data_IF_492589769645
#
_entry.id   IF_492589769645
#
_cell.length_a   1.000
_cell.length_b   1.000
_cell.length_c   1.000
_cell.angle_alpha   90.00
_cell.angle_beta   90.00
_cell.angle_gamma   90.00
#
_symmetry.space_group_name_H-M   'P 1'
#
loop_
_entity.id
_entity.type
_entity.pdbx_description
1 polymer ?
#
# COMPACT_ATOMS: atom_id res chain seq x y z
N UNK A 1 44.62 -11.10 24.71
CA UNK A 1 43.59 -10.64 24.33
C UNK A 1 44.44 -9.16 23.58
N UNK A 2 43.62 -9.82 22.17
CA UNK A 2 44.01 -9.02 20.55
C UNK A 2 43.58 -7.49 20.62
N UNK A 3 43.28 -7.06 21.28
CA UNK A 3 42.80 -5.19 21.03
C UNK A 3 42.97 -4.54 20.29
N UNK A 4 42.54 -3.63 19.91
CA UNK A 4 43.48 -2.33 19.32
C UNK A 4 42.86 -1.33 19.70
N UNK A 5 43.18 -0.47 20.63
CA UNK A 5 42.96 1.18 21.45
C UNK A 5 43.48 2.54 20.59
N UNK A 6 42.99 3.26 20.12
CA UNK A 6 43.85 4.80 19.27
C UNK A 6 43.02 5.91 20.44
N UNK A 7 43.08 6.55 20.92
CA UNK A 7 42.41 8.17 21.28
C UNK A 7 42.43 8.11 23.05
N UNK A 8 42.36 9.08 23.67
CA UNK A 8 42.09 9.08 25.29
C UNK A 8 40.46 8.43 25.26
N UNK A 9 40.83 7.63 26.51
CA UNK A 9 39.72 7.14 26.93
C UNK A 9 39.65 5.87 26.38
N UNK A 10 39.79 5.36 25.11
CA UNK A 10 39.52 4.34 23.79
C UNK A 10 39.70 3.01 25.13
N UNK A 11 38.94 2.42 25.11
CA UNK A 11 38.96 0.62 25.47
C UNK A 11 39.70 0.69 27.22
N UNK A 12 39.13 1.73 27.97
CA UNK A 12 39.29 1.99 29.14
C UNK A 12 39.38 1.15 30.24
N UNK A 13 38.30 0.65 30.41
CA UNK A 13 38.00 -0.49 31.72
C UNK A 13 37.59 -1.53 31.03
N UNK A 14 38.26 -2.24 29.87
CA UNK A 14 38.52 -3.71 29.52
C UNK A 14 38.90 -4.31 30.61
N UNK A 15 38.04 -5.80 31.18
CA UNK A 15 39.02 -6.58 31.72
C UNK A 15 39.78 -7.83 31.11
N UNK A 16 38.16 -8.54 30.63
CA UNK A 16 38.63 -9.68 29.11
C UNK A 16 38.37 -9.77 28.63
N UNK A 17 37.31 -8.57 27.60
CA UNK A 17 36.66 -8.95 26.50
C UNK A 17 38.05 -8.90 25.15
N UNK A 18 37.45 -9.69 24.31
CA UNK A 18 39.31 -9.82 23.44
C UNK A 18 38.48 -9.61 22.12
N UNK A 19 39.22 -9.13 21.18
CA UNK A 19 39.44 -9.24 19.65
C UNK A 19 38.77 -7.79 19.42
N UNK A 20 38.78 -6.38 20.58
CA UNK A 20 38.23 -5.22 20.06
C UNK A 20 38.72 -4.22 19.38
N UNK A 21 38.18 -3.74 18.29
CA UNK A 21 38.65 -2.43 18.30
C UNK A 21 38.26 -1.07 18.20
N UNK A 22 39.35 -0.10 19.03
CA UNK A 22 38.28 1.09 19.34
C UNK A 22 39.00 2.27 19.00
N UNK A 23 38.55 3.15 17.81
CA UNK A 23 39.24 4.48 17.62
C UNK A 23 38.46 5.51 17.59
N UNK A 24 38.83 6.24 18.15
CA UNK A 24 38.43 7.43 19.29
C UNK A 24 37.85 7.83 20.47
N UNK A 25 38.09 9.24 20.63
CA UNK A 25 37.94 9.45 21.81
C UNK A 25 36.73 8.92 22.73
N UNK A 26 37.09 8.15 24.05
CA UNK A 26 35.61 7.30 24.68
C UNK A 26 34.93 6.17 23.77
N UNK A 27 35.76 5.86 22.24
CA UNK A 27 35.14 4.80 21.84
C UNK A 27 35.53 3.57 22.82
N UNK A 28 33.95 2.24 23.03
CA UNK A 28 34.62 1.37 23.75
C UNK A 28 34.76 1.53 25.26
N UNK A 29 34.29 2.88 25.65
CA UNK A 29 35.56 3.29 26.97
C UNK A 29 34.72 2.33 28.45
N UNK A 30 33.39 2.02 28.07
CA UNK A 30 33.14 1.10 29.54
C UNK A 30 32.87 -0.33 28.88
N UNK A 31 33.59 -0.70 27.77
CA UNK A 31 33.57 -2.17 27.32
C UNK A 31 34.33 -2.94 29.00
N UNK A 32 33.86 -4.06 29.17
CA UNK A 32 34.52 -5.13 30.38
C UNK A 32 35.00 -6.22 29.92
N UNK A 33 33.49 -6.84 29.74
CA UNK A 33 33.98 -8.41 28.59
C UNK A 33 33.45 -8.96 27.27
N UNK A 34 32.72 -7.71 26.67
CA UNK A 34 32.11 -7.63 25.43
C UNK A 34 33.30 -8.06 24.38
N UNK A 35 33.32 -8.90 23.38
CA UNK A 35 34.52 -9.16 22.78
C UNK A 35 33.70 -9.03 21.07
N UNK A 36 34.87 -8.93 20.06
CA UNK A 36 34.53 -8.41 18.53
C UNK A 36 33.66 -7.28 18.69
N UNK A 37 33.90 -6.51 19.05
CA UNK A 37 33.47 -4.85 18.94
C UNK A 37 34.27 -4.28 18.14
N UNK A 38 33.99 -3.59 17.34
CA UNK A 38 34.40 -2.68 16.18
C UNK A 38 33.64 -0.94 16.59
N UNK A 39 34.44 0.25 17.25
CA UNK A 39 34.13 1.72 17.25
C UNK A 39 34.66 2.41 16.95
N UNK A 40 34.78 2.76 15.71
CA UNK A 40 35.18 3.90 15.03
C UNK A 40 34.53 5.29 15.25
N UNK A 41 34.82 6.11 15.85
CA UNK A 41 34.03 7.78 16.22
C UNK A 41 34.76 8.26 17.80
N UNK A 42 34.21 9.41 18.16
CA UNK A 42 33.93 9.66 19.13
C UNK A 42 33.14 8.94 20.25
N UNK A 43 33.23 8.39 21.31
CA UNK A 43 31.46 7.58 21.85
C UNK A 43 31.42 7.11 21.21
N UNK A 44 31.67 6.13 20.19
CA UNK A 44 30.97 5.46 19.64
C UNK A 44 31.56 3.58 20.81
N UNK A 45 30.18 3.17 20.44
CA UNK A 45 30.24 1.94 21.82
C UNK A 45 30.18 2.33 22.96
N UNK A 46 30.24 3.87 23.20
CA UNK A 46 30.75 4.18 24.51
C UNK A 46 30.58 3.51 26.08
N UNK A 47 29.18 3.27 26.00
CA UNK A 47 28.53 2.93 27.16
C UNK A 47 28.54 1.03 27.00
N UNK A 48 29.25 0.42 26.16
CA UNK A 48 29.40 -0.79 26.05
C UNK A 48 29.82 -1.75 27.07
N UNK A 49 29.17 -2.79 27.53
CA UNK A 49 29.72 -3.50 29.02
C UNK A 49 30.00 -4.82 28.61
N UNK A 50 28.77 -5.66 28.05
CA UNK A 50 29.13 -6.74 27.64
C UNK A 50 28.43 -7.42 26.53
N UNK A 51 28.28 -6.21 25.71
CA UNK A 51 27.70 -6.33 24.00
C UNK A 51 28.47 -7.13 22.99
N UNK A 52 28.83 -7.85 22.09
CA UNK A 52 29.52 -8.41 21.68
C UNK A 52 29.04 -8.39 20.00
N UNK A 53 29.72 -8.50 19.07
CA UNK A 53 29.98 -8.09 17.80
C UNK A 53 29.27 -7.35 16.91
N UNK A 54 29.35 -5.91 18.05
CA UNK A 54 28.56 -4.59 16.83
C UNK A 54 29.90 -3.68 16.85
N UNK A 55 29.60 -3.35 15.44
CA UNK A 55 30.19 -2.56 14.67
C UNK A 55 29.33 -1.13 14.73
N UNK A 56 30.12 0.08 15.31
CA UNK A 56 29.76 1.16 15.29
C UNK A 56 30.81 2.11 14.62
N UNK A 57 30.13 3.47 13.65
CA UNK A 57 31.00 3.58 12.80
C UNK A 57 30.43 5.19 12.70
N UNK A 58 31.15 6.14 13.49
CA UNK A 58 30.74 7.62 13.27
C UNK A 58 30.30 8.13 14.66
N UNK A 59 30.61 8.89 15.21
CA UNK A 59 30.20 9.76 16.66
C UNK A 59 28.84 9.08 16.95
N UNK A 60 28.74 8.79 18.26
CA UNK A 60 27.70 8.65 19.01
C UNK A 60 27.04 7.46 18.56
N UNK A 61 27.90 6.53 17.89
CA UNK A 61 26.79 5.18 17.33
C UNK A 61 27.00 4.25 18.26
N UNK A 62 25.74 3.73 18.14
CA UNK A 62 25.20 2.69 19.76
C UNK A 62 26.17 3.25 21.30
N UNK A 63 25.93 4.29 21.54
CA UNK A 63 26.57 5.03 22.83
C UNK A 63 26.22 4.58 24.14
N UNK A 64 24.17 4.42 23.88
CA UNK A 64 24.03 3.51 25.08
C UNK A 64 23.51 1.86 25.54
N UNK A 65 24.41 1.77 24.14
CA UNK A 65 24.24 0.00 24.55
C UNK A 65 25.34 -0.93 25.21
N UNK A 66 24.41 -1.21 26.33
CA UNK A 66 25.21 -1.61 27.38
C UNK A 66 25.51 -3.43 26.98
N UNK A 67 24.18 -4.21 26.54
CA UNK A 67 24.45 -5.33 26.42
C UNK A 67 23.75 -6.35 25.31
N UNK A 68 23.58 -5.52 24.34
CA UNK A 68 22.81 -5.88 22.70
C UNK A 68 24.19 -6.36 22.40
N UNK A 69 24.01 -7.22 21.46
CA UNK A 69 24.90 -7.69 20.64
C UNK A 69 24.04 -7.85 18.94
N UNK A 70 25.67 -8.15 17.91
CA UNK A 70 25.06 -8.13 16.29
C UNK A 70 24.55 -6.90 15.82
N UNK A 71 24.73 -5.89 16.34
CA UNK A 71 24.37 -4.36 15.12
C UNK A 71 25.35 -3.73 14.81
N UNK A 72 24.77 -3.07 13.63
CA UNK A 72 25.70 -2.16 13.17
C UNK A 72 25.06 -1.28 12.92
N UNK A 73 25.88 -0.11 13.17
CA UNK A 73 25.83 1.34 13.30
C UNK A 73 26.53 2.24 12.37
N UNK A 74 26.22 3.16 11.37
CA UNK A 74 26.90 3.79 10.30
C UNK A 74 26.13 5.01 10.50
N UNK A 75 27.49 6.45 10.86
CA UNK A 75 26.61 7.60 10.84
C UNK A 75 26.21 7.96 11.73
N UNK A 76 26.45 9.58 12.31
CA UNK A 76 26.34 10.40 13.16
C UNK A 76 24.77 9.90 14.25
N UNK A 77 25.08 9.30 15.44
CA UNK A 77 24.03 9.17 16.05
C UNK A 77 23.15 8.11 15.65
N UNK A 78 23.56 7.28 14.89
CA UNK A 78 22.91 5.80 14.66
C UNK A 78 22.59 4.58 15.58
N UNK A 79 21.69 4.15 16.27
CA UNK A 79 21.23 3.52 17.22
C UNK A 79 21.60 4.22 18.54
N UNK A 80 21.90 5.22 18.44
CA UNK A 80 22.11 6.08 19.88
C UNK A 80 21.91 5.47 21.40
N UNK A 81 20.33 5.45 21.28
CA UNK A 81 19.38 5.37 22.49
C UNK A 81 19.29 3.43 22.65
N UNK A 82 20.06 2.85 21.81
CA UNK A 82 19.58 1.19 21.98
C UNK A 82 20.49 0.90 23.46
N UNK A 83 19.59 0.32 23.91
CA UNK A 83 20.05 -0.78 25.21
C UNK A 83 20.54 -1.80 25.39
N UNK A 84 19.20 -2.58 24.57
CA UNK A 84 19.43 -4.30 24.70
C UNK A 84 19.08 -4.94 23.28
N UNK A 85 18.64 -4.26 22.81
CA UNK A 85 18.14 -4.46 20.93
C UNK A 85 19.14 -4.82 20.22
N UNK A 86 19.15 -6.35 19.65
CA UNK A 86 19.61 -6.86 19.33
C UNK A 86 19.92 -6.94 17.64
N UNK A 87 20.97 -7.32 16.61
CA UNK A 87 20.11 -7.47 15.34
C UNK A 87 20.20 -6.43 14.34
N UNK A 88 20.08 -4.81 15.06
CA UNK A 88 19.81 -4.16 14.26
C UNK A 88 20.94 -3.77 13.15
N UNK A 89 20.70 -3.50 12.04
CA UNK A 89 21.22 -2.38 10.82
C UNK A 89 21.10 -0.71 10.85
N UNK A 90 21.91 -0.08 11.19
CA UNK A 90 21.31 1.53 11.13
C UNK A 90 22.47 2.52 10.23
N UNK A 91 22.03 2.40 8.86
CA UNK A 91 23.08 3.21 7.96
C UNK A 91 22.59 4.59 7.52
N UNK A 92 23.43 5.66 8.36
CA UNK A 92 23.11 7.10 7.98
C UNK A 92 22.61 8.08 9.58
N UNK A 93 22.45 9.17 9.17
CA UNK A 93 22.42 10.01 10.54
C UNK A 93 21.25 9.68 11.11
N UNK A 94 21.29 9.64 12.58
CA UNK A 94 19.47 9.70 13.28
C UNK A 94 19.15 8.15 12.46
N UNK A 95 19.32 7.24 12.16
CA UNK A 95 18.78 5.78 11.86
C UNK A 95 18.88 5.26 13.23
N UNK A 96 17.47 4.89 13.51
CA UNK A 96 16.86 3.83 14.55
C UNK A 96 17.75 4.60 15.89
N UNK A 97 17.90 5.90 15.63
CA UNK A 97 18.41 6.21 16.93
C UNK A 97 17.79 6.84 18.17
N UNK A 98 16.57 6.89 18.64
CA UNK A 98 15.56 6.34 19.28
C UNK A 98 15.33 4.78 19.99
N UNK A 99 15.59 3.89 18.96
CA UNK A 99 15.74 2.49 19.68
C UNK A 99 16.22 1.83 21.17
N UNK A 100 15.29 1.69 21.81
CA UNK A 100 15.38 0.73 23.06
C UNK A 100 16.16 -0.41 23.59
N UNK A 101 15.15 -1.40 22.36
CA UNK A 101 15.01 -2.65 23.35
C UNK A 101 14.17 -3.24 21.29
N UNK A 102 13.77 -2.86 20.70
CA UNK A 102 13.48 -2.87 19.27
C UNK A 102 14.63 -3.57 18.45
N UNK A 103 14.60 -5.04 17.71
CA UNK A 103 15.29 -5.89 17.76
C UNK A 103 14.86 -5.94 15.68
N UNK A 104 16.33 -6.89 15.25
CA UNK A 104 16.20 -7.44 14.06
C UNK A 104 15.64 -6.18 12.81
N UNK A 105 16.08 -5.13 12.93
CA UNK A 105 15.44 -3.78 12.43
C UNK A 105 16.59 -3.86 11.27
N UNK A 106 16.03 -3.26 10.22
CA UNK A 106 16.93 -2.60 9.12
C UNK A 106 16.59 -1.15 8.41
N UNK A 107 17.54 -0.44 9.26
CA UNK A 107 17.47 1.35 8.38
C UNK A 107 18.42 1.80 7.88
N UNK A 108 17.64 1.74 6.50
CA UNK A 108 19.30 2.96 5.72
C UNK A 108 18.39 4.07 5.47
N UNK A 109 19.27 5.38 5.55
CA UNK A 109 18.80 6.62 5.21
C UNK A 109 18.95 7.27 6.53
N UNK A 110 18.57 8.21 6.09
CA UNK A 110 19.01 9.99 7.16
C UNK A 110 17.40 9.35 7.95
N UNK A 111 17.45 9.62 9.57
CA UNK A 111 16.16 9.02 10.18
C UNK A 111 15.23 8.43 9.48
N UNK A 112 15.91 7.55 9.16
CA UNK A 112 14.94 6.07 8.51
C UNK A 112 14.58 5.46 10.27
N UNK A 113 13.87 5.12 10.50
CA UNK A 113 12.81 4.62 11.66
C UNK A 113 13.47 5.65 12.86
N UNK A 114 13.58 6.67 13.16
CA UNK A 114 14.67 7.23 13.91
C UNK A 114 13.48 7.92 15.26
N UNK A 115 12.16 7.50 15.19
CA UNK A 115 11.28 7.63 16.25
C UNK A 115 11.01 5.86 16.96
N UNK A 116 11.81 4.94 16.24
CA UNK A 116 11.55 3.60 16.57
C UNK A 116 12.16 3.22 17.89
N UNK A 117 11.10 2.88 18.94
CA UNK A 117 11.14 2.61 20.68
C UNK A 117 11.75 1.11 20.53
N UNK A 118 10.21 0.39 20.08
CA UNK A 118 10.36 -0.88 20.67
C UNK A 118 10.02 -1.74 19.73
N UNK A 119 10.08 -1.35 18.43
CA UNK A 119 9.18 -1.83 17.04
C UNK A 119 10.52 -3.10 16.39
N UNK A 120 10.19 -3.63 15.40
CA UNK A 120 10.68 -5.33 15.38
C UNK A 120 10.44 -5.45 14.14
N UNK A 121 11.66 -6.11 13.72
CA UNK A 121 11.32 -7.20 12.15
C UNK A 121 10.98 -5.90 11.40
N UNK A 122 11.65 -4.41 11.12
CA UNK A 122 11.04 -3.42 10.10
C UNK A 122 12.14 -3.44 8.55
N UNK A 123 11.96 -3.47 7.81
CA UNK A 123 13.04 -3.27 6.73
C UNK A 123 12.49 -1.54 6.23
N UNK A 124 13.70 -0.65 6.63
CA UNK A 124 12.80 1.00 6.17
C UNK A 124 14.21 1.15 5.22
N UNK A 125 14.13 1.59 4.28
CA UNK A 125 15.36 2.07 3.34
C UNK A 125 15.09 3.71 2.72
N UNK A 126 15.55 4.84 2.80
CA UNK A 126 15.11 5.36 2.07
C UNK A 126 15.54 6.94 3.21
N UNK A 127 15.29 8.16 2.99
CA UNK A 127 15.08 9.11 3.76
C UNK A 127 13.69 9.47 4.83
N UNK A 128 14.01 9.38 5.56
CA UNK A 128 12.86 9.34 7.19
C UNK A 128 11.66 8.48 6.50
N UNK A 129 11.73 7.20 5.92
CA UNK A 129 11.22 5.70 5.68
C UNK A 129 11.04 5.34 7.00
N UNK A 130 9.50 5.28 7.46
CA UNK A 130 9.23 4.85 8.65
C UNK A 130 9.75 5.87 9.86
N UNK A 131 9.56 7.10 9.63
CA UNK A 131 10.13 8.49 10.56
C UNK A 131 9.42 8.42 12.21
N UNK A 132 8.06 8.30 11.80
CA UNK A 132 7.71 8.11 13.14
C UNK A 132 7.18 6.90 13.97
N UNK A 133 7.27 6.01 13.15
CA UNK A 133 7.14 4.31 13.64
C UNK A 133 7.75 4.27 15.22
N UNK A 134 7.10 4.30 16.08
CA UNK A 134 7.16 3.71 17.51
C UNK A 134 7.28 2.29 17.81
N UNK A 135 6.39 1.96 18.04
CA UNK A 135 6.08 0.54 18.29
C UNK A 135 5.58 -0.97 17.03
N UNK A 136 5.13 -0.43 16.07
CA UNK A 136 4.73 -1.00 14.33
C UNK A 136 5.71 -2.23 14.22
N UNK A 137 4.97 -3.35 14.04
CA UNK A 137 6.49 -3.97 13.64
C UNK A 137 5.75 -4.86 12.23
N UNK A 138 7.38 -5.54 11.52
CA UNK A 138 6.69 -6.70 10.68
C UNK A 138 6.20 -5.78 9.48
N UNK A 139 7.22 -4.26 9.16
CA UNK A 139 6.68 -3.59 7.79
C UNK A 139 7.73 -4.14 6.86
N UNK A 140 7.55 -3.48 5.51
CA UNK A 140 8.69 -3.24 4.46
C UNK A 140 8.19 -1.82 3.84
N UNK A 141 9.35 -1.06 4.10
CA UNK A 141 9.08 0.60 4.12
C UNK A 141 10.07 0.96 3.34
N UNK A 142 10.31 1.41 2.00
CA UNK A 142 11.13 1.35 0.85
C UNK A 142 10.71 2.60 -0.23
N UNK A 143 11.90 4.16 0.43
CA UNK A 143 11.09 4.94 -0.30
C UNK A 143 11.68 6.34 0.59
N UNK A 144 11.53 7.36 -0.44
CA UNK A 144 11.71 8.23 0.79
C UNK A 144 10.26 8.61 1.54
N UNK A 145 10.27 9.12 2.74
CA UNK A 145 8.82 9.38 3.14
C UNK A 145 7.42 8.67 3.28
N UNK A 146 8.07 7.30 2.47
CA UNK A 146 6.92 6.09 3.17
C UNK A 146 6.94 6.11 4.40
N UNK A 147 5.63 5.41 4.70
CA UNK A 147 4.82 5.68 5.71
C UNK A 147 5.39 6.63 6.97
N UNK A 148 5.70 7.54 6.77
CA UNK A 148 6.12 8.43 7.91
C UNK A 148 5.65 9.10 9.08
N UNK A 149 4.40 9.48 8.03
CA UNK A 149 3.42 9.47 10.31
C UNK A 149 3.14 8.12 10.50
N UNK A 150 3.42 7.03 10.40
CA UNK A 150 3.15 5.68 11.16
C UNK A 150 3.45 5.82 12.32
N UNK A 151 3.01 5.41 13.57
CA UNK A 151 3.05 5.28 14.96
C UNK A 151 3.09 3.93 15.25
N UNK A 152 2.17 2.96 15.09
CA UNK A 152 1.34 1.54 15.84
C UNK A 152 1.48 0.89 14.42
N UNK A 153 1.26 1.24 13.31
CA UNK A 153 1.40 0.26 12.05
C UNK A 153 1.96 -0.57 12.16
N UNK A 154 1.41 -1.82 11.71
CA UNK A 154 2.47 -3.35 11.50
C UNK A 154 1.55 -3.83 10.00
N UNK A 155 2.81 -5.01 9.52
CA UNK A 155 2.43 -5.52 9.21
C UNK A 155 2.23 -4.99 7.11
N UNK A 156 2.65 -3.61 6.88
CA UNK A 156 2.43 -3.37 5.83
C UNK A 156 3.48 -3.34 4.79
N UNK A 157 3.67 -3.27 3.73
CA UNK A 157 4.41 -3.11 2.69
C UNK A 157 4.20 -1.56 1.79
N UNK A 158 5.15 -1.35 2.18
CA UNK A 158 5.20 0.94 1.59
C UNK A 158 6.28 0.29 0.51
N UNK A 159 6.37 0.81 -0.68
CA UNK A 159 7.36 1.20 -1.36
C UNK A 159 7.13 2.12 -2.98
N UNK A 160 8.06 3.05 -2.25
CA UNK A 160 7.22 4.28 -3.31
C UNK A 160 7.94 5.70 -2.39
N UNK A 161 7.83 7.18 -3.19
CA UNK A 161 7.78 8.18 -2.77
C UNK A 161 6.22 8.33 -2.46
N UNK A 162 6.30 8.40 -0.26
CA UNK A 162 5.13 8.93 0.32
C UNK A 162 4.11 7.52 -0.12
N UNK A 163 4.59 6.79 -0.44
CA UNK A 163 3.55 4.86 -0.29
C UNK A 163 2.99 5.09 1.23
N UNK A 164 1.62 4.86 1.37
CA UNK A 164 1.31 4.86 3.02
C UNK A 164 1.68 6.30 3.80
N UNK A 165 1.68 7.31 3.07
CA UNK A 165 2.40 8.74 3.77
C UNK A 165 1.73 8.65 5.37
N UNK A 166 0.23 9.29 4.99
CA UNK A 166 -0.52 9.69 6.28
C UNK A 166 -0.86 8.19 7.07
N UNK A 167 -0.52 7.03 7.22
CA UNK A 167 -0.84 5.86 7.93
C UNK A 167 -0.36 5.99 8.96
N UNK A 168 -1.29 6.17 10.07
CA UNK A 168 -1.29 6.01 11.58
C UNK A 168 -1.25 4.82 12.19
N UNK A 169 -2.02 3.66 12.03
CA UNK A 169 -2.30 2.37 12.51
C UNK A 169 -3.20 1.45 11.80
N UNK A 170 -3.18 2.01 10.64
CA UNK A 170 -3.40 0.63 9.43
C UNK A 170 -2.64 -0.01 9.70
N UNK A 171 -3.12 -1.28 9.23
CA UNK A 171 -2.15 -2.87 9.30
C UNK A 171 -2.61 -3.47 7.51
N UNK A 172 -1.85 -4.62 7.37
CA UNK A 172 -1.80 -5.58 6.56
C UNK A 172 -2.03 -4.88 5.14
N UNK A 173 -1.29 -3.24 4.70
CA UNK A 173 -1.69 -2.99 3.45
C UNK A 173 -0.05 -3.12 2.36
N UNK A 174 -0.50 -3.00 1.44
CA UNK A 174 0.46 -3.72 0.18
C UNK A 174 0.23 -2.29 -0.22
N UNK A 175 0.95 -0.98 -0.62
CA UNK A 175 1.42 -0.08 -1.21
C UNK A 175 2.39 0.27 -2.01
N UNK A 176 2.56 -0.18 -3.05
CA UNK A 176 3.78 -0.22 -4.44
C UNK A 176 3.60 1.09 -5.48
N UNK A 177 4.27 1.87 -5.52
CA UNK A 177 4.06 3.09 -6.68
C UNK A 177 4.26 4.47 -5.70
N UNK A 178 4.26 5.52 -6.60
CA UNK A 178 4.42 6.72 -5.99
C UNK A 178 3.15 7.43 -5.58
N UNK A 179 2.81 7.92 -4.55
CA UNK A 179 1.90 8.46 -3.59
C UNK A 179 0.50 7.04 -3.24
N UNK A 180 1.40 6.05 -3.66
CA UNK A 180 -0.06 4.42 -3.06
C UNK A 180 -0.82 4.95 -2.04
N UNK A 181 -1.94 5.02 -1.95
CA UNK A 181 -2.63 4.47 -0.47
C UNK A 181 -1.63 5.96 -0.08
N UNK A 182 -1.41 6.97 -0.55
CA UNK A 182 -1.00 8.26 -0.03
C UNK A 182 -1.82 8.87 1.37
N UNK A 183 -3.13 9.14 1.66
CA UNK A 183 -3.78 9.64 2.50
C UNK A 183 -4.50 8.67 3.48
N UNK A 184 -4.49 6.88 3.21
CA UNK A 184 -4.68 6.35 4.32
C UNK A 184 -4.57 6.15 5.85
N UNK A 185 -5.65 6.11 7.10
CA UNK A 185 -5.21 6.46 8.09
C UNK A 185 -5.09 5.12 8.76
N UNK A 186 -6.59 4.87 8.88
CA UNK A 186 -6.43 3.71 9.65
C UNK A 186 -7.18 2.07 8.92
N UNK A 187 -7.59 2.09 7.31
CA UNK A 187 -7.67 1.19 6.58
C UNK A 187 -6.53 0.31 6.48
N UNK A 188 -7.53 -0.96 6.14
CA UNK A 188 -6.54 -2.09 6.56
C UNK A 188 -6.70 -3.18 5.63
N UNK A 189 -5.92 -3.84 4.99
CA UNK A 189 -6.19 -5.02 4.18
C UNK A 189 -6.71 -4.67 2.79
N UNK A 190 -5.60 -3.34 2.65
CA UNK A 190 -5.93 -2.54 1.00
C UNK A 190 -4.56 -3.41 0.24
N UNK A 191 -4.77 -3.70 -0.89
CA UNK A 191 -3.74 -3.78 -1.76
C UNK A 191 -3.80 -2.64 -2.87
N UNK A 192 -2.67 -2.07 -3.08
CA UNK A 192 -2.53 -1.08 -4.55
C UNK A 192 -1.31 -0.91 -5.22
N UNK A 193 -1.49 -1.12 -5.90
CA UNK A 193 -0.46 -1.13 -6.90
C UNK A 193 -0.30 0.08 -8.45
N UNK A 194 0.18 0.69 -8.32
CA UNK A 194 0.45 1.75 -9.52
C UNK A 194 0.77 2.77 -9.07
N UNK A 195 1.20 3.52 -9.87
CA UNK A 195 0.88 5.30 -9.74
C UNK A 195 0.14 6.12 -9.40
N UNK A 196 -0.26 6.37 -8.36
CA UNK A 196 -1.79 7.30 -7.50
C UNK A 196 -2.21 6.30 -7.79
N UNK A 197 -2.19 4.99 -7.21
CA UNK A 197 -3.26 3.89 -7.19
C UNK A 197 -3.98 4.77 -5.74
N UNK A 198 -5.39 4.39 -5.46
CA UNK A 198 -6.05 4.31 -4.22
C UNK A 198 -5.60 5.64 -3.12
N UNK A 199 -4.69 7.17 -4.50
CA UNK A 199 -4.32 7.98 -3.05
C UNK A 199 -5.46 8.75 -1.99
N UNK A 200 -6.58 9.25 -2.26
CA UNK A 200 -7.76 9.65 -1.23
C UNK A 200 -7.99 8.63 -0.27
N UNK A 201 -8.24 7.52 -0.44
CA UNK A 201 -8.87 6.17 0.64
C UNK A 201 -8.12 6.53 2.10
N UNK A 202 -9.33 6.80 3.06
CA UNK A 202 -8.80 7.25 4.20
C UNK A 202 -9.09 5.96 5.56
N UNK A 203 -9.85 5.60 5.12
CA UNK A 203 -10.75 4.71 6.08
C UNK A 203 -11.30 3.12 5.65
N UNK A 204 -11.33 3.40 4.10
CA UNK A 204 -11.64 2.04 3.39
C UNK A 204 -10.95 1.14 3.67
N UNK A 205 -11.50 -0.02 3.55
CA UNK A 205 -10.59 -1.86 3.76
C UNK A 205 -10.91 -2.64 2.73
N UNK A 206 -10.11 -3.73 2.89
CA UNK A 206 -10.31 -4.84 1.97
C UNK A 206 -10.34 -4.55 0.40
N UNK A 207 -9.54 -3.55 -0.23
CA UNK A 207 -9.89 -3.07 -1.70
C UNK A 207 -8.30 -3.54 -2.32
N UNK A 208 -8.91 -4.09 -3.38
CA UNK A 208 -7.53 -4.59 -4.68
C UNK A 208 -7.85 -3.40 -5.42
N UNK A 209 -6.85 -2.11 -5.78
CA UNK A 209 -6.15 -1.67 -6.94
C UNK A 209 -5.01 -2.18 -7.35
N UNK A 210 -4.73 -2.29 -8.78
CA UNK A 210 -3.93 -2.47 -9.94
C UNK A 210 -4.03 -1.81 -10.81
N UNK A 211 -3.51 -0.74 -11.06
CA UNK A 211 -3.23 0.06 -12.34
C UNK A 211 -2.82 1.62 -12.02
N UNK A 212 -2.63 2.28 -12.76
CA UNK A 212 -2.38 3.77 -12.27
C UNK A 212 -3.81 4.20 -11.95
N UNK A 213 -4.35 5.24 -10.79
CA UNK A 213 -4.99 6.21 -10.85
C UNK A 213 -6.30 5.22 -10.88
N UNK A 214 -6.62 3.45 -10.61
CA UNK A 214 -7.53 2.44 -10.07
C UNK A 214 -7.87 3.05 -8.52
N UNK A 215 -9.16 2.72 -8.59
CA UNK A 215 -9.35 3.29 -7.45
C UNK A 215 -8.97 5.03 -6.31
N UNK A 216 -8.86 5.91 -7.11
CA UNK A 216 -7.97 7.39 -7.09
C UNK A 216 -8.66 7.93 -5.84
N UNK A 217 -10.29 8.18 -6.10
CA UNK A 217 -10.99 9.06 -5.52
C UNK A 217 -11.58 8.60 -4.03
N UNK A 218 -11.34 7.23 -3.59
CA UNK A 218 -12.44 6.37 -2.99
C UNK A 218 -11.98 7.30 -1.28
N UNK A 219 -12.49 7.08 -0.45
CA UNK A 219 -12.28 7.55 1.04
C UNK A 219 -12.73 6.58 1.42
N UNK A 220 -13.82 6.17 2.06
CA UNK A 220 -14.47 5.40 3.23
C UNK A 220 -14.84 3.99 2.21
N UNK A 221 -15.48 3.51 0.97
CA UNK A 221 -15.48 2.16 0.22
C UNK A 221 -14.84 1.15 0.56
N UNK A 222 -14.99 0.08 0.83
CA UNK A 222 -14.53 -1.15 1.38
C UNK A 222 -14.82 -2.52 0.13
N UNK A 223 -14.08 -3.68 0.19
CA UNK A 223 -14.37 -4.51 -0.83
C UNK A 223 -14.40 -4.21 -2.37
N UNK A 224 -13.53 -3.44 -2.56
CA UNK A 224 -13.68 -2.93 -3.98
C UNK A 224 -12.46 -3.58 -4.66
N UNK A 225 -12.60 -4.15 -5.96
CA UNK A 225 -11.84 -4.56 -6.85
C UNK A 225 -11.18 -3.68 -8.00
N UNK A 226 -10.80 -2.84 -8.42
CA UNK A 226 -10.10 -2.13 -9.19
C UNK A 226 -8.76 -2.63 -10.25
N UNK A 227 -9.27 -2.89 -11.26
CA UNK A 227 -7.67 -4.00 -12.05
C UNK A 227 -7.88 -3.21 -13.71
N UNK A 228 -6.76 -2.03 -13.56
CA UNK A 228 -6.47 -1.10 -15.05
C UNK A 228 -6.53 0.14 -14.81
N UNK A 229 -6.12 1.12 -15.89
CA UNK A 229 -5.62 2.20 -15.83
C UNK A 229 -7.29 3.67 -15.75
N UNK A 230 -7.45 4.14 -14.73
CA UNK A 230 -8.67 4.37 -14.59
C UNK A 230 -9.38 3.58 -13.94
N UNK A 231 -9.45 2.29 -13.56
CA UNK A 231 -10.68 1.83 -13.29
C UNK A 231 -11.44 1.99 -11.68
N UNK A 232 -12.53 2.14 -11.74
CA UNK A 232 -13.17 2.76 -10.48
C UNK A 232 -12.90 3.87 -10.07
N UNK A 233 -11.81 4.96 -10.91
CA UNK A 233 -11.05 6.37 -10.58
C UNK A 233 -12.14 7.10 -9.20
N UNK A 234 -13.53 7.28 -9.74
CA UNK A 234 -14.38 7.99 -9.68
C UNK A 234 -15.41 7.83 -8.02
N UNK A 235 -15.09 6.36 -7.68
CA UNK A 235 -15.88 5.83 -6.46
C UNK A 235 -15.39 6.53 -5.12
N UNK A 236 -16.27 6.92 -4.44
CA UNK A 236 -16.20 7.67 -2.92
C UNK A 236 -16.41 6.79 -2.23
N UNK A 237 -17.66 6.74 -2.21
CA UNK A 237 -17.91 5.49 -0.65
C UNK A 237 -18.50 4.57 -1.04
N UNK A 238 -18.73 3.92 -2.36
CA UNK A 238 -19.39 2.77 -3.17
C UNK A 238 -18.58 1.05 -2.51
N UNK A 239 -19.09 0.16 -2.47
CA UNK A 239 -18.47 -1.07 -1.66
C UNK A 239 -19.13 -2.13 -3.00
N UNK A 240 -18.34 -3.17 -2.33
CA UNK A 240 -18.60 -4.64 -3.48
C UNK A 240 -18.60 -4.30 -4.75
N UNK A 241 -17.83 -3.39 -5.29
CA UNK A 241 -17.52 -3.60 -6.76
C UNK A 241 -16.52 -4.21 -7.42
N UNK A 242 -16.55 -4.82 -8.54
CA UNK A 242 -15.39 -5.32 -9.38
C UNK A 242 -15.18 -4.68 -10.66
N UNK A 243 -14.56 -4.03 -10.95
CA UNK A 243 -14.00 -3.15 -12.16
C UNK A 243 -12.69 -3.99 -12.79
N UNK A 244 -12.62 -4.50 -13.97
CA UNK A 244 -11.56 -5.59 -14.51
C UNK A 244 -11.44 -4.54 -16.23
N UNK A 245 -10.48 -3.88 -16.35
CA UNK A 245 -10.56 -3.08 -17.58
C UNK A 245 -10.13 -1.61 -17.81
N UNK A 246 -9.41 -1.04 -18.61
CA UNK A 246 -9.14 0.37 -18.84
C UNK A 246 -10.38 1.01 -18.77
N UNK A 247 -10.45 2.00 -17.56
CA UNK A 247 -11.36 2.82 -17.53
C UNK A 247 -12.87 1.81 -16.81
N UNK A 248 -13.11 0.77 -16.83
CA UNK A 248 -14.31 -0.15 -16.05
C UNK A 248 -14.72 0.61 -15.41
N UNK A 249 -15.76 1.54 -15.16
CA UNK A 249 -16.80 1.41 -14.36
C UNK A 249 -16.01 2.98 -13.73
N UNK A 250 -15.28 3.92 -14.49
CA UNK A 250 -14.60 5.34 -13.76
C UNK A 250 -15.21 6.26 -13.40
N UNK A 251 -16.53 6.24 -13.89
CA UNK A 251 -17.58 7.19 -12.98
C UNK A 251 -18.30 7.13 -12.33
N UNK A 252 -18.14 5.56 -12.06
CA UNK A 252 -18.67 5.28 -10.54
C UNK A 252 -18.86 6.08 -9.25
N UNK A 253 -19.57 6.67 -8.24
CA UNK A 253 -19.88 7.30 -7.53
C UNK A 253 -19.87 6.35 -5.95
N UNK A 254 -21.16 6.23 -6.05
CA UNK A 254 -21.80 5.35 -4.87
C UNK A 254 -22.58 4.53 -5.26
N UNK A 255 -22.66 4.20 -6.60
CA UNK A 255 -23.61 2.52 -6.82
C UNK A 255 -22.64 1.27 -6.32
N UNK A 256 -23.01 0.37 -5.95
CA UNK A 256 -22.60 -0.37 -5.59
C UNK A 256 -22.91 -1.89 -5.89
N UNK A 257 -22.21 -3.00 -5.44
CA UNK A 257 -22.29 -4.77 -6.11
C UNK A 257 -22.53 -4.49 -7.65
N UNK A 258 -21.93 -4.16 -8.44
CA UNK A 258 -21.92 -3.80 -9.42
C UNK A 258 -20.20 -5.01 -10.59
N UNK A 259 -20.24 -5.26 -11.38
CA UNK A 259 -19.69 -6.47 -12.00
C UNK A 259 -19.20 -5.60 -13.30
N UNK A 260 -18.14 -5.17 -14.15
CA UNK A 260 -17.69 -4.59 -15.10
C UNK A 260 -16.39 -5.16 -15.15
N UNK A 261 -16.17 -6.03 -16.28
CA UNK A 261 -14.73 -6.25 -16.87
C UNK A 261 -14.88 -6.04 -18.28
N UNK A 262 -14.08 -5.19 -18.90
CA UNK A 262 -14.27 -5.12 -20.58
C UNK A 262 -13.40 -3.58 -20.00
N UNK A 263 -13.05 -3.07 -21.20
CA UNK A 263 -12.42 -1.74 -21.42
C UNK A 263 -13.69 -1.15 -21.55
N UNK A 264 -14.30 0.04 -20.64
CA UNK A 264 -15.11 1.07 -20.54
C UNK A 264 -16.61 0.03 -20.37
N UNK A 265 -16.46 -1.36 -19.98
CA UNK A 265 -17.65 -1.61 -19.21
C UNK A 265 -18.06 -0.72 -18.16
N UNK A 266 -19.62 -0.45 -18.04
CA UNK A 266 -20.13 -0.03 -17.00
C UNK A 266 -19.36 1.74 -16.71
N UNK A 267 -18.98 2.64 -17.86
CA UNK A 267 -18.26 3.58 -17.45
C UNK A 267 -18.88 4.69 -16.99
N UNK A 268 -19.69 4.64 -17.71
CA UNK A 268 -20.62 6.30 -17.09
C UNK A 268 -21.53 5.82 -15.89
N UNK A 269 -21.56 4.64 -14.91
CA UNK A 269 -22.26 4.47 -14.32
C UNK A 269 -22.03 5.68 -13.27
N UNK A 270 -23.57 5.79 -12.35
CA UNK A 270 -22.71 6.89 -11.33
C UNK A 270 -23.50 6.16 -10.16
N UNK A 271 -24.38 5.90 -10.00
CA UNK A 271 -25.75 5.19 -8.78
C UNK A 271 -26.20 4.00 -9.17
N UNK A 272 -25.70 3.79 -10.28
CA UNK A 272 -26.84 2.60 -10.43
C UNK A 272 -25.86 1.16 -9.82
N UNK A 273 -26.73 0.61 -9.75
CA UNK A 273 -26.24 -1.02 -8.66
C UNK A 273 -26.69 -2.45 -9.02
N UNK A 274 -26.14 -3.52 -8.41
CA UNK A 274 -26.71 -4.73 -8.89
C UNK A 274 -26.76 -5.12 -10.32
N UNK A 275 -25.25 -3.92 -11.42
CA UNK A 275 -25.06 -4.65 -12.66
C UNK A 275 -24.09 -5.46 -12.68
N UNK A 276 -24.29 -6.22 -14.12
CA UNK A 276 -23.28 -7.11 -14.43
C UNK A 276 -23.13 -7.04 -15.66
N UNK A 277 -21.81 -6.49 -16.10
CA UNK A 277 -21.39 -5.80 -17.44
C UNK A 277 -19.86 -6.55 -17.86
N UNK A 278 -20.12 -7.12 -18.76
CA UNK A 278 -18.68 -7.84 -19.12
C UNK A 278 -18.64 -8.19 -20.85
N UNK A 279 -17.73 -7.13 -21.15
CA UNK A 279 -17.12 -7.08 -22.78
C UNK A 279 -17.21 -5.73 -23.01
N UNK A 280 -16.14 -5.10 -23.89
CA UNK A 280 -15.87 -4.25 -24.34
C UNK A 280 -17.24 -3.47 -24.66
N UNK A 281 -17.20 -1.69 -23.93
CA UNK A 281 -18.55 -0.92 -24.14
C UNK A 281 -19.77 -1.09 -23.79
N UNK A 282 -19.74 -2.53 -22.72
CA UNK A 282 -20.89 -3.14 -22.67
C UNK A 282 -21.66 -2.33 -21.24
N UNK A 283 -23.00 -1.90 -21.96
CA UNK A 283 -23.64 -1.20 -20.17
C UNK A 283 -23.03 0.60 -20.29
N UNK A 284 -21.89 0.91 -21.37
CA UNK A 284 -21.12 1.88 -21.62
C UNK A 284 -22.03 2.96 -20.55
N UNK A 285 -22.93 3.95 -21.14
CA UNK A 285 -24.33 4.97 -20.92
C UNK A 285 -24.56 4.85 -19.54
N UNK A 286 -24.49 3.57 -18.74
CA UNK A 286 -25.40 3.58 -18.14
C UNK A 286 -25.46 4.77 -16.67
N UNK A 287 -26.43 4.93 -16.10
CA UNK A 287 -25.98 6.20 -15.04
C UNK A 287 -26.43 5.82 -14.13
N UNK A 288 -27.93 5.97 -13.89
CA UNK A 288 -28.62 5.18 -12.58
C UNK A 288 -29.16 3.99 -12.85
N UNK A 289 -29.20 3.17 -14.23
CA UNK A 289 -29.90 1.73 -14.71
C UNK A 289 -29.28 0.63 -13.41
N UNK A 290 -29.99 -0.08 -12.57
CA UNK A 290 -29.71 -1.00 -11.77
C UNK A 290 -30.39 -2.95 -12.47
N UNK A 291 -29.47 -3.59 -11.59
CA UNK A 291 -29.95 -5.07 -11.64
C UNK A 291 -29.94 -5.40 -13.17
N UNK A 292 -29.31 -4.67 -14.32
CA UNK A 292 -29.08 -5.32 -15.47
C UNK A 292 -27.99 -6.28 -15.31
N UNK A 293 -28.46 -7.54 -16.58
CA UNK A 293 -27.08 -8.19 -16.50
C UNK A 293 -26.57 -8.04 -18.52
N UNK A 294 -25.23 -7.51 -19.03
CA UNK A 294 -25.11 -7.51 -20.28
C UNK A 294 -23.84 -7.90 -20.74
N UNK A 295 -23.99 -9.03 -21.26
CA UNK A 295 -22.41 -9.81 -21.35
C UNK A 295 -22.39 -9.60 -23.06
N UNK A 296 -21.31 -9.75 -23.70
CA UNK A 296 -20.84 -9.19 -25.04
C UNK A 296 -20.36 -8.11 -25.48
N UNK A 297 -20.07 -7.60 -26.39
CA UNK A 297 -18.92 -6.44 -26.76
C UNK A 297 -20.65 -5.31 -27.32
N UNK A 298 -20.37 -4.63 -26.70
CA UNK A 298 -21.48 -3.15 -27.33
C UNK A 298 -22.80 -3.69 -26.26
N UNK A 299 -22.96 -4.96 -26.03
CA UNK A 299 -24.28 -5.72 -25.50
C UNK A 299 -24.75 -4.43 -24.09
N UNK A 300 -26.12 -3.61 -24.49
CA UNK A 300 -27.05 -2.59 -23.96
C UNK A 300 -25.98 -1.47 -23.81
N UNK A 301 -25.45 -0.90 -24.62
CA UNK A 301 -24.24 -0.10 -24.40
C UNK A 301 -24.88 1.44 -24.38
N UNK A 302 -26.28 1.78 -25.03
CA UNK A 302 -26.80 2.97 -24.61
C UNK A 302 -27.74 3.17 -23.37
N UNK A 303 -27.78 1.77 -22.99
CA UNK A 303 -28.54 2.01 -21.63
C UNK A 303 -27.87 3.31 -20.59
N UNK A 304 -29.06 4.16 -19.76
CA UNK A 304 -29.10 5.24 -19.37
C UNK A 304 -29.87 4.96 -17.65
N UNK A 305 -30.76 4.84 -17.90
CA UNK A 305 -31.99 4.48 -16.34
C UNK A 305 -32.68 3.06 -16.74
N UNK A 306 -32.35 2.60 -17.80
CA UNK A 306 -33.08 0.99 -17.88
C UNK A 306 -32.86 -0.19 -16.58
N UNK A 307 -33.54 -0.62 -16.45
CA UNK A 307 -33.26 -1.62 -15.43
C UNK A 307 -33.98 -3.26 -15.75
N UNK A 308 -33.14 -3.74 -14.88
CA UNK A 308 -33.39 -5.55 -14.65
C UNK A 308 -33.43 -6.37 -16.42
N UNK A 309 -32.90 -5.53 -17.46
CA UNK A 309 -32.64 -6.02 -18.78
C UNK A 309 -31.89 -7.05 -18.78
N UNK A 310 -31.82 -8.24 -19.44
CA UNK A 310 -30.68 -9.64 -19.60
C UNK A 310 -31.04 -8.97 -21.03
N UNK A 311 -29.03 -8.64 -21.49
CA UNK A 311 -28.87 -8.93 -22.58
C UNK A 311 -27.53 -9.52 -23.05
N UNK A 312 -27.73 -10.36 -23.94
CA UNK A 312 -26.81 -11.86 -23.89
C UNK A 312 -25.65 -11.79 -25.28
N UNK A 313 -25.07 -11.26 -25.87
CA UNK A 313 -24.79 -11.41 -27.48
C UNK A 313 -24.13 -10.01 -27.79
N UNK A 314 -22.86 -10.37 -28.57
CA UNK A 314 -22.93 -8.57 -29.33
C UNK A 314 -23.80 -7.89 -29.85
N UNK A 315 -23.49 -6.65 -29.50
CA UNK A 315 -24.46 -5.28 -29.84
C UNK A 315 -26.45 -5.94 -29.60
N UNK A 316 -26.78 -6.75 -28.61
CA UNK A 316 -27.62 -7.28 -28.08
C UNK A 316 -27.98 -5.89 -27.13
N UNK A 317 -29.69 -5.33 -28.02
CA UNK A 317 -29.96 -3.96 -27.43
C UNK A 317 -29.56 -3.15 -27.07
N UNK A 318 -28.85 -2.67 -28.46
CA UNK A 318 -27.67 -1.49 -28.26
C UNK A 318 -28.32 -0.32 -28.17
N UNK A 319 -29.23 -0.13 -28.79
CA UNK A 319 -30.29 1.00 -28.61
C UNK A 319 -30.56 1.24 -27.16
N UNK A 320 -31.31 0.14 -26.60
CA UNK A 320 -32.15 0.45 -25.12
C UNK A 320 -31.56 1.64 -24.42
N UNK A 321 -32.47 2.49 -23.78
CA UNK A 321 -31.72 3.60 -23.26
C UNK A 321 -32.66 3.46 -22.35
N UNK A 322 -33.75 3.30 -21.57
CA UNK A 322 -34.52 3.45 -20.50
C UNK A 322 -35.75 1.99 -20.24
N UNK A 323 -35.48 1.32 -21.77
CA UNK A 323 -36.48 -0.02 -21.59
C UNK A 323 -36.10 -0.87 -20.20
N UNK A 324 -37.07 -1.43 -19.90
CA UNK A 324 -37.09 -2.62 -18.34
C UNK A 324 -37.70 -3.87 -18.88
N UNK A 325 -37.22 -4.53 -17.49
CA UNK A 325 -37.38 -6.37 -17.72
C UNK A 325 -37.39 -6.68 -18.92
N UNK A 326 -36.77 -6.80 -20.28
CA UNK A 326 -36.56 -7.25 -21.23
C UNK A 326 -35.07 -8.64 -21.13
N UNK A 327 -35.70 -9.35 -21.78
CA UNK A 327 -34.62 -10.09 -22.12
C UNK A 327 -34.20 -10.91 -23.56
N UNK A 328 -33.13 -10.25 -23.89
CA UNK A 328 -32.29 -10.91 -25.49
C UNK A 328 -31.22 -11.43 -25.37
N UNK A 329 -31.33 -12.63 -25.72
CA UNK A 329 -29.98 -13.60 -26.06
C UNK A 329 -30.02 -13.56 -27.65
N UNK A 330 -28.60 -13.45 -27.91
CA UNK A 330 -27.92 -13.76 -29.45
C UNK A 330 -27.17 -12.31 -30.25
N UNK A 331 -26.75 -12.43 -30.77
CA UNK A 331 -25.77 -11.34 -31.60
C UNK A 331 -27.34 -10.48 -32.46
N UNK A 332 -27.05 -9.22 -31.73
CA UNK A 332 -28.34 -7.98 -32.38
C UNK A 332 -29.65 -8.41 -31.81
N UNK A 333 -30.07 -9.55 -30.93
CA UNK A 333 -31.42 -9.54 -30.30
C UNK A 333 -31.78 -8.22 -29.76
N UNK A 334 -32.81 -8.47 -29.93
CA UNK A 334 -33.70 -6.78 -29.76
C UNK A 334 -32.82 -5.94 -30.27
N UNK A 335 -31.80 -5.70 -31.20
CA UNK A 335 -30.88 -4.87 -31.37
C UNK A 335 -31.47 -3.03 -30.92
N UNK A 336 -32.71 -2.95 -32.02
CA UNK A 336 -33.70 -1.85 -31.93
C UNK A 336 -34.75 -1.19 -30.85
N UNK A 337 -34.68 -2.22 -29.90
CA UNK A 337 -35.54 -1.59 -28.74
C UNK A 337 -34.70 -0.89 -28.16
N UNK A 338 -35.73 0.59 -27.99
CA UNK A 338 -34.69 1.97 -27.70
C UNK A 338 -35.39 1.98 -25.69
N UNK A 339 -36.63 2.31 -25.72
CA UNK A 339 -37.88 2.29 -24.35
C UNK A 339 -38.50 1.21 -24.27
N UNK A 340 -38.93 0.70 -25.39
CA UNK A 340 -40.07 -0.94 -25.45
C UNK A 340 -39.20 -1.82 -23.66
N UNK A 341 -40.88 -2.27 -23.12
CA UNK A 341 -40.93 -2.94 -21.95
C UNK A 341 -41.10 -4.13 -21.96
N UNK A 342 -40.59 -5.69 -21.19
CA UNK A 342 -41.14 -6.53 -21.22
C UNK A 342 -40.88 -7.41 -22.48
N UNK A 343 -40.35 -7.05 -23.35
CA UNK A 343 -39.41 -8.31 -24.43
C UNK A 343 -38.98 -9.11 -24.24
N UNK A 344 -39.34 -10.22 -25.09
CA UNK A 344 -38.37 -11.52 -25.06
C UNK A 344 -37.81 -11.59 -26.51
N UNK A 345 -36.30 -11.34 -27.23
CA UNK A 345 -36.01 -11.49 -28.00
C UNK A 345 -34.77 -13.22 -27.88
N UNK A 346 -35.01 -14.02 -28.10
CA UNK A 346 -33.94 -15.04 -28.20
C UNK A 346 -33.74 -15.71 -29.61
N UNK A 347 -32.67 -15.35 -30.03
CA UNK A 347 -32.04 -15.87 -31.45
C UNK A 347 -31.14 -14.46 -32.10
N UNK A 348 -30.32 -14.94 -33.05
CA UNK A 348 -29.63 -14.05 -34.17
C UNK A 348 -30.91 -13.07 -34.46
N UNK A 349 -30.66 -11.94 -34.42
CA UNK A 349 -31.45 -11.02 -34.74
C UNK A 349 -32.97 -11.39 -34.64
N UNK A 350 -33.08 -11.49 -33.53
CA UNK A 350 -34.44 -12.13 -33.19
C UNK A 350 -35.02 -10.35 -32.58
N UNK A 351 -36.49 -9.75 -33.10
CA UNK A 351 -36.64 -8.82 -32.54
C UNK A 351 -35.50 -7.42 -33.09
N UNK A 352 -34.74 -7.42 -34.07
CA UNK A 352 -33.97 -6.80 -34.27
C UNK A 352 -34.68 -5.33 -35.05
N UNK A 353 -35.77 -5.67 -35.42
CA UNK A 353 -36.06 -4.20 -36.13
C UNK A 353 -37.74 -3.73 -35.26
N UNK A 354 -37.65 -4.07 -34.06
CA UNK A 354 -38.30 -3.58 -33.13
C UNK A 354 -38.09 -2.24 -32.47
N UNK A 355 -38.53 -1.18 -32.29
CA UNK A 355 -38.41 -0.30 -32.22
C UNK A 355 -39.09 0.11 -30.64
N UNK A 356 -40.27 -0.14 -30.35
CA UNK A 356 -41.44 -0.27 -29.24
C UNK A 356 -42.04 -1.26 -29.08
N UNK A 357 -41.63 -2.04 -27.62
CA UNK A 357 -42.19 -3.17 -27.32
C UNK A 357 -44.12 -2.84 -27.32
#
# INVERSE_FOLDING_TARGET
SENTAVGSWALTKNTTGSYNTAFGYKSLEDTTTGQENTGIGRESLGNNTTGSYNTGLGQGTLLTSTTANYNTAVGYDALKANTSGATNTAVGALALDANTTGASNTAVGVQALSAATTASNNVAIGKAAGENLTTGATNVIVGASAMDAATTAAENVAVGYQALGACTDGGANTAIGYVALQNLTTGVANTAVGNQCMVYTTTGGYNTAIGREALDANTTGGSNVAIGYNALTSNTTADNNTAVGSQAMRFNTTGQKNVAVGVNALNANTTGYDNVAIGRNTLDANTTGYSNTAVGESALTSNTTGYRNVAIGQDSMIYCTEGLENTAIGQRAGHNITTGDYNVAVGQNALASCNTG
#
